data_IF_144651885323
#
_entry.id   IF_144651885323
#
_cell.length_a   1.000
_cell.length_b   1.000
_cell.length_c   1.000
_cell.angle_alpha   90.00
_cell.angle_beta   90.00
_cell.angle_gamma   90.00
#
_symmetry.space_group_name_H-M   'P 1'
#
loop_
_entity.id
_entity.type
_entity.pdbx_description
1 polymer ?
#
# COMPACT_ATOMS: atom_id res chain seq x y z
N UNK A 1 -24.48 -1.92 -40.31
CA UNK A 1 -24.37 -1.14 -39.09
C UNK A 1 -23.68 -1.96 -37.99
N UNK A 2 -22.28 -1.75 -38.04
CA UNK A 2 -21.37 -2.20 -36.91
C UNK A 2 -21.80 -1.63 -35.23
N UNK A 3 -22.47 -2.47 -33.90
CA UNK A 3 -22.53 -2.10 -33.04
C UNK A 3 -21.41 -1.83 -32.09
N UNK A 4 -21.40 -0.57 -32.32
CA UNK A 4 -19.70 -1.06 -31.26
C UNK A 4 -20.06 -1.34 -30.02
N UNK A 5 -20.05 -2.76 -29.39
CA UNK A 5 -19.79 -2.85 -27.55
C UNK A 5 -18.47 -2.12 -27.00
N UNK A 6 -18.93 -1.27 -25.96
CA UNK A 6 -18.40 -0.40 -24.87
C UNK A 6 -18.76 -1.34 -23.72
N UNK A 7 -17.00 -1.88 -23.58
CA UNK A 7 -16.69 -2.85 -22.19
C UNK A 7 -17.62 -2.29 -20.96
N UNK A 8 -18.47 -2.24 -20.51
CA UNK A 8 -19.37 -1.62 -19.47
C UNK A 8 -18.47 -2.46 -17.81
N UNK A 9 -17.48 -1.91 -17.74
CA UNK A 9 -16.21 -2.54 -16.55
C UNK A 9 -15.29 -1.52 -16.30
N UNK A 10 -15.00 -0.46 -16.92
CA UNK A 10 -13.70 0.59 -16.51
C UNK A 10 -14.53 1.28 -15.58
N UNK A 11 -15.30 2.28 -15.64
CA UNK A 11 -15.63 3.30 -14.90
C UNK A 11 -15.82 3.37 -13.30
N UNK A 12 -15.84 2.05 -12.85
CA UNK A 12 -15.77 1.53 -11.09
C UNK A 12 -14.56 1.85 -10.84
N UNK A 13 -13.48 0.99 -11.25
CA UNK A 13 -11.87 0.66 -11.80
C UNK A 13 -11.62 2.13 -11.63
N UNK A 14 -11.95 2.63 -12.05
CA UNK A 14 -11.20 4.32 -12.87
C UNK A 14 -11.65 4.85 -11.69
N UNK A 15 -12.86 5.12 -11.01
CA UNK A 15 -13.07 6.37 -9.92
C UNK A 15 -12.14 5.52 -8.43
N UNK A 16 -12.17 4.00 -8.92
CA UNK A 16 -11.51 3.87 -7.27
C UNK A 16 -10.05 4.14 -7.08
N UNK A 17 -9.31 3.73 -8.71
CA UNK A 17 -8.05 3.89 -8.42
C UNK A 17 -7.60 5.15 -8.18
N UNK A 18 -8.46 6.77 -8.89
CA UNK A 18 -8.08 7.96 -8.67
C UNK A 18 -8.64 8.28 -6.84
N UNK A 19 -9.38 7.21 -5.92
CA UNK A 19 -9.45 7.87 -5.09
C UNK A 19 -8.54 7.53 -4.48
N UNK A 20 -7.54 6.33 -4.38
CA UNK A 20 -6.54 5.70 -3.75
C UNK A 20 -5.68 6.65 -4.09
N UNK A 21 -5.11 7.08 -5.56
CA UNK A 21 -4.53 7.98 -5.80
C UNK A 21 -4.38 9.23 -4.81
N UNK A 22 -5.77 10.03 -4.94
CA UNK A 22 -5.67 10.93 -3.91
C UNK A 22 -5.73 10.74 -2.21
N UNK A 23 -5.76 9.38 -2.00
CA UNK A 23 -5.17 9.33 -0.25
C UNK A 23 -3.64 8.76 -0.44
N UNK A 24 -3.26 8.49 -1.43
CA UNK A 24 -1.56 8.26 -1.54
C UNK A 24 -1.17 9.79 -1.31
N UNK A 25 -1.22 10.66 -2.37
CA UNK A 25 -0.85 12.38 -2.39
C UNK A 25 -1.42 12.90 -0.61
N UNK A 26 -2.42 12.20 -0.10
CA UNK A 26 -2.71 13.19 0.91
C UNK A 26 -1.89 12.00 2.42
N UNK A 27 -1.71 11.46 2.04
CA UNK A 27 -0.66 10.39 2.71
C UNK A 27 0.77 10.94 2.67
N UNK A 28 1.32 11.42 1.38
CA UNK A 28 2.75 11.69 1.68
C UNK A 28 3.19 13.24 2.28
N UNK A 29 1.81 13.62 2.92
CA UNK A 29 2.42 15.33 3.31
C UNK A 29 3.20 15.97 2.56
N UNK A 30 3.27 15.97 1.08
CA UNK A 30 3.96 17.00 -0.01
C UNK A 30 5.00 16.79 -0.32
N UNK A 31 5.35 15.35 0.53
CA UNK A 31 6.93 14.88 0.34
C UNK A 31 6.98 14.02 -1.01
N UNK A 32 7.80 14.24 -2.08
CA UNK A 32 7.49 13.70 -3.17
C UNK A 32 8.19 11.98 -2.98
N UNK A 33 8.95 11.99 -2.51
CA UNK A 33 10.03 10.98 -2.18
C UNK A 33 9.08 9.67 -1.49
N UNK A 34 7.91 9.96 -0.95
CA UNK A 34 7.17 9.44 0.20
C UNK A 34 6.03 8.95 -0.42
N UNK A 35 5.86 9.64 -1.35
CA UNK A 35 4.52 9.53 -2.63
C UNK A 35 4.92 8.50 -3.73
N UNK A 36 6.04 8.55 -4.25
CA UNK A 36 6.85 7.56 -4.91
C UNK A 36 6.96 6.17 -4.04
N UNK A 37 7.13 6.53 -3.05
CA UNK A 37 7.13 5.20 -2.10
C UNK A 37 5.93 4.55 -2.23
N UNK A 38 5.09 5.19 -1.54
CA UNK A 38 3.28 4.51 -1.39
C UNK A 38 2.86 4.14 -2.35
N UNK A 39 3.43 4.52 -3.66
CA UNK A 39 2.96 4.48 -4.72
C UNK A 39 3.91 2.77 -5.35
N UNK A 40 5.06 2.72 -5.35
CA UNK A 40 5.94 2.34 -5.47
C UNK A 40 4.72 0.74 -4.87
N UNK A 41 4.71 0.68 -3.46
CA UNK A 41 3.66 -0.02 -2.37
C UNK A 41 2.31 -0.82 -2.68
N UNK A 42 1.78 0.75 -3.11
CA UNK A 42 0.54 0.33 -4.13
C UNK A 42 0.87 -0.57 -5.59
N UNK A 43 1.52 -0.17 -5.94
CA UNK A 43 1.78 -1.11 -7.62
C UNK A 43 2.39 -2.30 -7.50
N UNK A 44 3.23 -2.52 -6.41
CA UNK A 44 3.51 -4.07 -5.83
C UNK A 44 2.39 -4.70 -5.15
N UNK A 45 1.73 -4.30 -4.29
CA UNK A 45 0.14 -4.74 -3.80
C UNK A 45 -0.87 -5.30 -4.24
N UNK A 46 -1.14 -4.18 -5.38
CA UNK A 46 -1.91 -4.30 -6.20
C UNK A 46 -3.46 -4.79 -5.57
N UNK A 47 -4.08 -4.25 -4.29
CA UNK A 47 -4.90 -4.44 -3.56
C UNK A 47 -6.54 -3.64 -4.47
N UNK A 48 -7.06 -4.27 -3.72
CA UNK A 48 -8.62 -3.26 -3.79
C UNK A 48 -9.50 -2.49 -2.71
N UNK A 49 -10.49 -2.03 -3.08
CA UNK A 49 -10.68 -1.27 -1.68
C UNK A 49 -12.41 -2.22 -1.08
N UNK A 50 -12.15 -3.05 -0.28
CA UNK A 50 -12.41 -4.22 0.56
C UNK A 50 -11.90 -5.16 0.46
N UNK A 51 -10.50 -5.03 0.08
CA UNK A 51 -9.83 -6.81 -0.23
C UNK A 51 -9.57 -7.16 1.07
N UNK A 52 -9.62 -8.34 1.07
CA UNK A 52 -9.30 -9.40 2.68
C UNK A 52 -8.74 -10.82 1.95
N UNK A 53 -7.20 -10.99 1.79
CA UNK A 53 -6.93 -11.37 1.08
C UNK A 53 -6.15 -12.71 2.84
N UNK A 54 -6.13 -14.22 2.64
CA UNK A 54 -6.31 -14.87 3.90
C UNK A 54 -4.44 -15.34 3.19
N UNK A 55 -3.89 -15.53 4.54
CA UNK A 55 -2.46 -15.40 4.43
C UNK A 55 -2.50 -17.39 4.77
N UNK A 56 -1.70 -18.12 4.71
CA UNK A 56 -1.21 -19.56 4.62
C UNK A 56 -1.08 -19.56 6.55
N UNK A 57 -0.97 -18.27 7.51
CA UNK A 57 -0.71 -18.51 8.87
C UNK A 57 -1.92 -17.99 9.34
N UNK A 58 -2.90 -17.87 8.68
CA UNK A 58 -4.40 -17.22 9.29
C UNK A 58 -4.64 -15.60 9.53
N UNK A 59 -3.32 -14.69 9.32
CA UNK A 59 -3.74 -13.20 9.12
C UNK A 59 -4.09 -12.88 7.55
N UNK A 60 -4.23 -11.94 7.23
CA UNK A 60 -5.37 -11.30 5.97
C UNK A 60 -4.61 -10.38 5.93
N UNK A 61 -4.29 -10.25 4.66
CA UNK A 61 -3.69 -8.49 3.62
C UNK A 61 -4.96 -7.56 3.32
N UNK A 62 -5.00 -6.53 3.71
CA UNK A 62 -6.41 -5.13 3.72
C UNK A 62 -6.36 -4.60 3.30
N UNK A 63 -7.36 -4.22 2.23
CA UNK A 63 -7.38 -3.18 1.33
C UNK A 63 -6.22 -2.94 0.35
N UNK A 64 -6.18 -1.51 -0.33
CA UNK A 64 -5.69 -1.16 -1.37
C UNK A 64 -4.18 -1.29 -1.09
N UNK A 65 -3.30 -0.97 -0.15
CA UNK A 65 -1.99 -1.38 0.07
C UNK A 65 -1.67 -3.01 0.80
N UNK A 66 -2.75 -3.92 0.88
CA UNK A 66 -2.58 -5.11 1.58
C UNK A 66 -2.19 -5.35 3.29
N UNK A 67 -2.68 -3.79 4.11
CA UNK A 67 -1.98 -3.85 5.32
C UNK A 67 -2.58 -5.24 6.05
N UNK A 68 -1.74 -5.67 6.57
CA UNK A 68 -1.86 -7.14 7.38
C UNK A 68 -2.04 -6.89 8.34
N UNK A 69 -3.10 -7.95 8.91
CA UNK A 69 -4.45 -7.76 9.86
C UNK A 69 -3.05 -7.89 11.23
N UNK A 70 -2.10 -8.49 11.41
CA UNK A 70 -1.00 -8.42 12.25
C UNK A 70 -1.05 -6.67 13.23
N UNK A 71 -1.13 -6.01 12.47
CA UNK A 71 -1.37 -4.52 12.92
C UNK A 71 -2.33 -4.31 13.27
N UNK A 72 -3.34 -4.68 13.01
CA UNK A 72 -4.55 -4.27 13.61
C UNK A 72 -4.93 -4.11 15.14
N UNK A 73 -4.32 -4.49 15.73
CA UNK A 73 -4.40 -4.24 17.17
C UNK A 73 -3.56 -3.15 17.66
N UNK A 74 -2.35 -3.02 17.02
CA UNK A 74 -1.31 -1.44 17.58
C UNK A 74 -2.01 -0.44 17.17
N UNK A 75 -2.39 -0.52 15.56
CA UNK A 75 -3.02 0.61 14.95
C UNK A 75 -4.60 1.22 15.66
N UNK A 76 -5.29 -0.14 16.35
CA UNK A 76 -6.13 0.37 16.73
C UNK A 76 -5.78 1.43 18.54
N UNK A 77 -4.87 0.13 19.22
CA UNK A 77 -4.33 1.09 20.36
C UNK A 77 -4.03 2.75 20.13
N UNK A 78 -2.99 2.91 18.84
CA UNK A 78 -2.96 4.50 18.47
C UNK A 78 -3.81 5.24 18.39
N UNK A 79 -5.29 4.56 17.65
CA UNK A 79 -6.15 5.92 17.09
C UNK A 79 -7.11 5.69 18.15
N UNK A 80 -7.01 4.84 19.08
CA UNK A 80 -8.06 4.90 20.16
C UNK A 80 -9.36 4.43 19.72
N UNK A 81 -9.09 3.23 18.89
CA UNK A 81 -10.44 2.69 18.25
C UNK A 81 -10.77 1.05 18.65
N UNK A 82 -11.44 0.24 18.47
CA UNK A 82 -12.01 -0.94 18.23
C UNK A 82 -11.11 -1.55 17.24
N UNK A 83 -10.44 -2.75 17.51
CA UNK A 83 -9.72 -3.58 16.48
C UNK A 83 -10.54 -3.95 15.20
N UNK A 84 -11.95 -4.49 15.50
CA UNK A 84 -13.22 -4.36 14.42
C UNK A 84 -13.27 -3.15 13.66
N UNK A 85 -13.40 -1.83 14.68
CA UNK A 85 -13.70 -0.78 13.54
C UNK A 85 -12.17 -0.36 12.49
N UNK A 86 -10.83 -0.57 13.22
CA UNK A 86 -10.03 -0.63 12.50
C UNK A 86 -9.69 -1.42 11.88
N UNK A 87 -10.17 -2.82 11.68
CA UNK A 87 -10.04 -3.60 10.45
C UNK A 87 -10.96 -2.94 9.45
N UNK A 88 -12.43 -2.87 9.62
CA UNK A 88 -13.20 -2.01 8.93
C UNK A 88 -12.13 -1.39 7.84
N UNK A 89 -11.86 -0.03 8.70
CA UNK A 89 -11.20 0.98 7.59
C UNK A 89 -9.97 0.43 7.18
N UNK A 90 -9.23 -0.39 7.33
CA UNK A 90 -7.94 -0.51 6.35
C UNK A 90 -8.46 -1.36 5.37
N UNK A 91 -9.87 -1.75 5.55
CA UNK A 91 -10.20 -2.75 4.03
C UNK A 91 -11.37 -1.54 3.47
N UNK A 92 -12.05 -0.79 4.07
CA UNK A 92 -13.07 -0.22 3.02
C UNK A 92 -12.55 1.61 2.86
N UNK A 93 -11.83 2.35 3.99
CA UNK A 93 -11.09 3.11 3.73
C UNK A 93 -9.81 2.91 3.21
N UNK A 94 -9.58 3.84 1.71
CA UNK A 94 -8.58 3.41 0.97
C UNK A 94 -7.51 4.87 1.85
N UNK A 95 -8.15 6.09 2.29
CA UNK A 95 -7.61 6.93 3.01
C UNK A 95 -6.88 6.81 4.59
N UNK A 96 -7.53 6.05 5.25
CA UNK A 96 -7.26 5.48 6.37
C UNK A 96 -6.42 3.95 5.68
N UNK A 97 -6.22 3.20 4.96
CA UNK A 97 -5.35 2.17 4.44
C UNK A 97 -3.79 2.93 3.82
N UNK A 98 -4.30 4.42 2.76
CA UNK A 98 -2.84 4.50 2.99
C UNK A 98 -1.85 5.51 4.04
N UNK A 99 -2.46 6.02 5.05
CA UNK A 99 -2.09 6.47 6.13
C UNK A 99 -1.82 5.73 7.27
N UNK A 100 -1.95 3.95 7.41
CA UNK A 100 -1.56 3.53 7.76
C UNK A 100 -0.40 2.63 7.48
N UNK A 101 0.18 2.52 5.62
CA UNK A 101 0.77 2.05 5.10
C UNK A 101 2.23 3.17 5.46
N UNK A 102 2.09 4.57 5.25
CA UNK A 102 2.75 5.44 5.47
C UNK A 102 4.01 5.35 6.90
N UNK A 103 2.82 5.13 7.99
CA UNK A 103 3.00 5.14 9.09
C UNK A 103 3.77 3.72 9.63
N UNK A 104 3.61 2.26 9.03
CA UNK A 104 3.92 1.34 8.72
C UNK A 104 5.19 1.57 8.22
N UNK A 105 5.69 2.04 7.10
CA UNK A 105 6.88 2.42 6.24
C UNK A 105 7.73 3.13 7.10
N UNK A 106 7.49 4.49 7.42
CA UNK A 106 8.09 5.47 8.35
C UNK A 106 8.93 5.11 9.54
N UNK A 107 7.70 4.03 10.04
CA UNK A 107 8.29 3.08 11.52
C UNK A 107 9.27 2.38 11.30
N UNK A 108 9.72 1.62 9.98
CA UNK A 108 10.24 0.58 9.57
C UNK A 108 11.54 1.37 9.23
N UNK A 109 11.68 2.39 8.39
CA UNK A 109 12.63 3.42 7.86
C UNK A 109 13.38 3.88 9.09
N UNK A 110 12.28 4.25 10.54
CA UNK A 110 12.73 4.71 11.57
C UNK A 110 14.24 4.00 12.25
N UNK A 111 13.66 2.85 12.33
CA UNK A 111 13.53 1.39 13.07
C UNK A 111 15.01 0.53 11.98
N UNK A 112 15.49 1.68 10.65
CA UNK A 112 16.51 0.22 10.04
C UNK A 112 17.50 1.39 9.56
N UNK A 113 17.01 2.96 9.72
CA UNK A 113 17.93 3.63 8.89
C UNK A 113 18.09 3.27 7.85
N UNK A 114 17.21 3.00 6.83
CA UNK A 114 17.66 2.32 5.35
C UNK A 114 16.57 2.24 4.86
N UNK A 115 16.63 3.06 3.68
CA UNK A 115 15.29 2.97 2.83
C UNK A 115 14.99 2.16 2.37
N UNK A 116 16.00 1.35 1.52
CA UNK A 116 15.40 -0.06 1.24
C UNK A 116 14.97 -1.23 1.82
N UNK A 117 15.86 -1.42 3.07
CA UNK A 117 15.30 -2.41 4.25
C UNK A 117 14.23 -1.96 4.70
N UNK A 118 14.16 -0.48 4.83
CA UNK A 118 12.05 -0.24 5.20
C UNK A 118 11.46 -0.56 4.19
N UNK A 119 11.27 -0.66 2.76
CA UNK A 119 10.65 -1.19 1.86
C UNK A 119 10.55 -2.81 2.26
N UNK A 120 11.57 -3.57 2.67
CA UNK A 120 11.68 -4.85 2.59
C UNK A 120 10.49 -5.43 3.98
N UNK A 121 11.09 -4.52 4.85
CA UNK A 121 10.52 -5.13 6.17
C UNK A 121 9.07 -4.33 6.05
N UNK A 122 8.49 -3.47 5.35
CA UNK A 122 6.97 -3.36 5.44
C UNK A 122 6.59 -5.04 4.96
N UNK A 123 6.76 -5.63 4.05
CA UNK A 123 6.43 -6.77 3.44
C UNK A 123 6.48 -8.01 4.80
N UNK A 124 7.85 -8.34 5.15
CA UNK A 124 7.92 -9.65 5.98
C UNK A 124 9.93 -8.91 6.80
N UNK A 125 9.57 -9.69 7.90
CA UNK A 125 10.87 -9.74 9.29
C UNK A 125 11.68 -10.98 7.96
N UNK A 126 11.44 -11.50 7.41
CA UNK A 126 12.27 -12.66 6.77
C UNK A 126 13.26 -11.76 5.56
N UNK A 127 14.81 -12.23 6.14
CA UNK A 127 15.26 -11.22 5.15
C UNK A 127 15.65 -11.57 3.53
N UNK A 128 15.59 -12.79 3.09
CA UNK A 128 15.16 -13.37 1.81
C UNK A 128 13.78 -13.12 1.46
N UNK A 129 12.68 -12.95 1.64
CA UNK A 129 11.62 -12.23 1.07
C UNK A 129 11.69 -10.86 0.85
N UNK A 130 12.32 -9.89 2.12
CA UNK A 130 12.49 -8.56 1.99
C UNK A 130 13.27 -8.25 0.73
N UNK A 131 14.40 -8.99 0.53
CA UNK A 131 15.14 -8.75 -0.55
C UNK A 131 14.26 -9.29 -2.22
N UNK A 132 13.44 -10.37 -1.98
CA UNK A 132 12.55 -10.27 -3.73
C UNK A 132 11.94 -9.16 -3.46
N UNK A 133 11.50 -8.63 -2.34
CA UNK A 133 10.25 -8.25 -2.15
C UNK A 133 10.63 -6.33 -2.54
N UNK A 134 11.95 -6.07 -1.93
CA UNK A 134 12.50 -4.53 -2.33
C UNK A 134 12.43 -4.76 -3.67
N UNK A 135 13.40 -5.55 -4.40
CA UNK A 135 13.73 -5.48 -5.73
C UNK A 135 12.22 -5.43 -6.89
N UNK A 136 11.19 -6.10 -6.37
CA UNK A 136 10.08 -5.69 -7.54
C UNK A 136 9.68 -4.95 -6.98
N UNK A 137 9.51 -4.03 -5.74
CA UNK A 137 9.05 -2.56 -5.71
C UNK A 137 9.50 -1.81 -6.35
N UNK A 138 11.15 -1.88 -6.31
CA UNK A 138 12.21 -1.03 -7.45
C UNK A 138 12.11 -1.58 -8.88
N UNK A 139 11.11 -2.69 -8.94
CA UNK A 139 10.59 -2.51 -10.90
C UNK A 139 9.70 -1.73 -11.07
N UNK A 140 8.49 -1.88 -9.69
CA UNK A 140 7.36 -1.30 -10.08
C UNK A 140 7.61 0.26 -10.47
N UNK A 141 8.43 0.94 -9.35
CA UNK A 141 8.80 2.13 -8.91
C UNK A 141 9.48 3.02 -10.79
N UNK A 142 10.78 1.79 -11.20
CA UNK A 142 10.89 2.46 -12.75
C UNK A 142 10.04 2.43 -13.82
N UNK A 143 9.03 1.59 -13.26
CA UNK A 143 7.87 1.49 -14.65
C UNK A 143 7.26 2.45 -14.61
N UNK A 144 6.89 3.15 -13.17
CA UNK A 144 5.97 4.22 -13.16
C UNK A 144 6.84 5.51 -13.13
N UNK A 145 7.99 5.85 -12.83
CA UNK A 145 8.28 7.36 -13.09
C UNK A 145 10.11 7.24 -14.23
N UNK A 146 9.96 6.14 -14.26
CA UNK A 146 11.64 5.86 -14.82
C UNK A 146 12.78 5.60 -14.17
N UNK A 147 13.84 5.47 -15.16
CA UNK A 147 15.00 5.03 -14.46
C UNK A 147 15.79 6.04 -13.75
N UNK A 148 15.04 7.64 -13.29
CA UNK A 148 15.77 8.29 -13.12
C UNK A 148 14.78 8.50 -11.26
N UNK A 149 14.29 7.46 -11.19
CA UNK A 149 13.09 7.77 -10.02
C UNK A 149 14.02 7.65 -8.58
N UNK A 150 14.94 7.52 -8.59
CA UNK A 150 15.78 7.02 -7.12
C UNK A 150 17.27 8.15 -7.83
N UNK A 151 17.34 8.94 -8.47
CA UNK A 151 18.26 10.49 -8.52
C UNK A 151 18.10 11.21 -7.35
N UNK A 152 18.97 11.96 -6.64
CA UNK A 152 18.50 12.89 -5.65
C UNK A 152 17.62 13.97 -5.98
#
# INVERSE_FOLDING_TARGET
>A
MALYTTPAFSKSSDEEELRIAACILQASLGQPWLEKTLWGLRDQEAGWVGAEVRNSNGSHDLGPLQINSWWTPRIAALVGRSPVQVRHWLRFDPCFNAEAARWIFLSALRSTGNYWKAIGAYHSPTASRQYRYLNSVARHMRTRYGDAVFRP
#
